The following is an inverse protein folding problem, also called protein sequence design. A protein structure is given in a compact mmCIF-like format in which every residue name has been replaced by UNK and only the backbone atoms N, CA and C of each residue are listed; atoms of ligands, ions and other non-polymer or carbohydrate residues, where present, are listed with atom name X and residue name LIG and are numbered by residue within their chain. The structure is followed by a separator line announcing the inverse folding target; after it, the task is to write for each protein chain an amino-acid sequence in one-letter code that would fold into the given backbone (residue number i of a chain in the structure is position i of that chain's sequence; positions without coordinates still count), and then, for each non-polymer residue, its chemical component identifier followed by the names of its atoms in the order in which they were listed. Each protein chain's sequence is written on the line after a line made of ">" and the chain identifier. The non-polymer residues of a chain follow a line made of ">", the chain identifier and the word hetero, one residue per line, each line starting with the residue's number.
data_IF_630580490943
#
_entry.id   IF_630580490943
#
_cell.length_a   1.000
_cell.length_b   1.000
_cell.length_c   1.000
_cell.angle_alpha   90.00
_cell.angle_beta   90.00
_cell.angle_gamma   90.00
#
_symmetry.space_group_name_H-M   'P 1'
#
loop_
_entity.id
_entity.type
_entity.pdbx_description
1 polymer ?
#
# COMPACT_ATOMS: atom_id res chain seq x y z
N UNK A 1 15.15 46.34 -33.85
CA UNK A 1 15.13 45.31 -33.82
C UNK A 1 14.40 45.25 -32.63
N UNK A 2 12.93 44.40 -32.42
CA UNK A 2 12.45 44.02 -31.34
C UNK A 2 12.53 42.50 -31.17
N UNK A 3 13.14 42.69 -30.19
CA UNK A 3 13.36 41.13 -29.28
C UNK A 3 11.97 40.50 -29.14
N UNK A 4 10.99 40.12 -29.22
CA UNK A 4 9.80 39.22 -29.05
C UNK A 4 10.29 38.41 -27.75
N UNK A 5 9.99 38.80 -26.70
CA UNK A 5 9.83 37.50 -25.89
C UNK A 5 8.85 36.67 -25.60
N UNK A 6 9.52 35.40 -25.88
CA UNK A 6 8.34 34.39 -26.21
C UNK A 6 8.00 33.65 -24.70
N UNK A 7 6.74 33.59 -24.36
CA UNK A 7 6.11 33.05 -23.44
C UNK A 7 6.68 31.42 -23.06
N UNK A 8 6.91 30.92 -22.47
CA UNK A 8 7.13 29.74 -22.00
C UNK A 8 5.50 29.20 -22.25
N UNK A 9 4.42 28.69 -22.92
CA UNK A 9 3.87 27.91 -22.82
C UNK A 9 3.98 26.69 -21.99
N UNK A 10 3.18 26.84 -20.65
CA UNK A 10 3.01 25.57 -19.88
C UNK A 10 2.45 24.43 -20.99
N UNK A 11 3.56 23.25 -21.48
CA UNK A 11 3.16 22.09 -21.71
C UNK A 11 1.97 21.34 -20.88
N UNK A 12 0.84 21.06 -21.13
CA UNK A 12 0.08 20.35 -20.33
C UNK A 12 1.00 19.16 -19.55
N UNK A 13 0.98 19.13 -18.46
CA UNK A 13 1.97 17.99 -17.52
C UNK A 13 0.87 16.56 -17.88
N UNK A 14 1.58 15.32 -18.55
CA UNK A 14 0.71 14.82 -18.37
C UNK A 14 -0.06 14.48 -16.97
N UNK A 15 -1.17 14.50 -16.88
CA UNK A 15 -1.65 14.12 -15.55
C UNK A 15 -1.82 12.12 -15.41
N UNK A 16 -0.48 12.10 -14.53
CA UNK A 16 -0.58 10.94 -14.03
C UNK A 16 -1.24 10.85 -12.95
N UNK A 17 -2.02 10.17 -13.14
CA UNK A 17 -2.93 9.99 -11.98
C UNK A 17 -2.52 9.14 -10.59
N UNK A 18 -1.06 8.71 -10.60
CA UNK A 18 -0.46 8.37 -9.55
C UNK A 18 1.38 9.17 -9.60
N UNK A 19 1.22 9.36 -8.91
CA UNK A 19 2.59 9.48 -8.20
C UNK A 19 3.92 9.34 -8.33
N UNK A 20 5.20 10.06 -9.21
CA UNK A 20 6.48 9.20 -9.68
C UNK A 20 6.94 7.88 -8.53
N UNK A 21 7.45 6.89 -9.21
CA UNK A 21 7.49 5.29 -8.87
C UNK A 21 6.46 5.01 -8.05
N UNK A 22 5.15 5.41 -8.35
CA UNK A 22 4.06 4.58 -8.09
C UNK A 22 3.16 3.56 -8.86
N UNK A 23 2.92 2.80 -8.82
CA UNK A 23 2.11 1.83 -9.63
C UNK A 23 0.24 2.15 -9.62
N UNK A 24 -0.34 2.08 -10.78
CA UNK A 24 -1.49 2.24 -10.88
C UNK A 24 -2.37 1.28 -11.27
N UNK A 25 -3.84 0.94 -10.11
CA UNK A 25 -4.02 -0.57 -10.34
C UNK A 25 -5.16 -0.45 -10.11
N UNK A 26 -6.51 -0.04 -10.76
CA UNK A 26 -8.31 -0.43 -10.59
C UNK A 26 -8.41 1.35 -9.65
N UNK A 27 -7.50 1.95 -9.99
CA UNK A 27 -8.11 3.58 -9.41
C UNK A 27 -7.82 3.42 -8.08
N UNK A 28 -6.24 2.73 -7.62
CA UNK A 28 -5.61 3.03 -6.45
C UNK A 28 -4.12 3.26 -7.30
N UNK A 29 -3.15 3.83 -6.24
CA UNK A 29 -1.57 4.17 -6.49
C UNK A 29 -1.35 3.07 -5.76
N UNK A 30 -0.07 2.23 -5.94
CA UNK A 30 0.07 1.65 -5.23
C UNK A 30 2.16 1.35 -4.73
N UNK A 31 2.52 1.78 -3.45
CA UNK A 31 4.10 1.67 -3.26
C UNK A 31 4.47 0.95 -2.46
N UNK A 32 5.77 0.22 -3.32
CA UNK A 32 6.41 -0.58 -2.26
C UNK A 32 7.56 -0.34 -2.20
N UNK A 33 8.03 -0.56 -0.62
CA UNK A 33 8.77 0.38 -0.01
C UNK A 33 10.40 -1.10 -0.47
N UNK A 34 11.22 -0.29 -0.31
CA UNK A 34 13.05 -0.93 -0.64
C UNK A 34 13.25 -1.12 0.79
N UNK A 35 13.00 0.00 1.84
CA UNK A 35 13.12 0.04 2.96
C UNK A 35 12.42 -1.19 4.32
N UNK A 36 12.69 -1.68 5.21
CA UNK A 36 12.41 -2.56 6.19
C UNK A 36 11.95 -1.67 7.29
N UNK A 37 10.78 -2.19 8.06
CA UNK A 37 10.13 -1.41 9.35
C UNK A 37 9.00 -2.15 9.71
N UNK A 38 8.80 -2.00 11.26
CA UNK A 38 7.71 -2.33 11.80
C UNK A 38 6.86 -2.30 11.38
N UNK A 39 5.70 -2.58 11.78
CA UNK A 39 4.24 -2.75 11.36
C UNK A 39 3.74 -0.85 10.89
N UNK A 40 4.34 -0.50 13.00
CA UNK A 40 3.80 1.45 13.09
C UNK A 40 4.40 1.78 12.32
N UNK A 41 5.40 1.67 12.23
CA UNK A 41 6.38 2.24 11.34
C UNK A 41 6.49 2.67 9.84
N UNK A 42 6.00 1.65 9.45
CA UNK A 42 5.37 1.47 8.03
C UNK A 42 4.15 2.23 7.83
N UNK A 43 3.17 2.12 8.47
CA UNK A 43 1.65 3.03 8.29
C UNK A 43 1.96 4.65 8.69
N UNK A 44 3.08 4.86 9.42
CA UNK A 44 3.49 6.30 9.51
C UNK A 44 4.48 7.02 8.38
N UNK A 45 5.19 5.73 7.81
CA UNK A 45 5.97 5.94 6.50
C UNK A 45 4.80 6.59 5.23
N UNK A 46 3.70 5.19 5.16
CA UNK A 46 2.67 5.91 3.98
C UNK A 46 1.89 6.87 4.40
N UNK A 47 1.27 7.25 5.67
CA UNK A 47 0.89 8.65 5.84
C UNK A 47 1.78 9.63 5.93
N UNK A 48 2.78 9.88 6.25
CA UNK A 48 4.14 11.03 5.18
C UNK A 48 3.65 11.04 3.59
N UNK A 49 3.19 10.04 3.11
CA UNK A 49 3.31 10.01 1.84
C UNK A 49 1.51 10.58 1.06
N UNK A 50 0.69 10.65 2.57
CA UNK A 50 -0.25 10.91 2.05
C UNK A 50 -1.29 9.51 1.38
N UNK A 51 -0.64 8.70 1.91
CA UNK A 51 -1.24 7.24 1.83
C UNK A 51 -1.53 6.57 2.97
N UNK A 52 -2.03 5.05 3.14
CA UNK A 52 -1.79 4.07 4.04
C UNK A 52 -0.84 2.59 4.03
N UNK A 53 -0.58 2.28 4.77
CA UNK A 53 -0.94 0.55 4.73
C UNK A 53 -1.87 0.16 3.42
N UNK A 54 -1.65 -0.44 2.26
CA UNK A 54 -2.45 -1.22 1.36
C UNK A 54 -3.86 -1.64 2.12
N UNK A 55 -4.61 -1.07 1.62
CA UNK A 55 -5.99 -1.97 2.02
C UNK A 55 -6.48 -2.62 0.31
N UNK A 56 -6.95 -3.78 0.49
CA UNK A 56 -7.56 -4.32 -0.20
C UNK A 56 -8.87 -4.68 -0.25
N UNK A 57 -9.72 -4.12 -1.12
CA UNK A 57 -11.19 -4.06 -1.06
C UNK A 57 -11.15 -5.67 -2.33
N UNK A 58 -10.43 -6.15 -2.67
CA UNK A 58 -10.75 -7.51 -3.71
C UNK A 58 -9.79 -8.69 -3.82
N UNK A 59 -10.32 -9.59 -4.16
CA UNK A 59 -9.08 -10.64 -4.66
C UNK A 59 -8.39 -10.27 -5.90
N UNK A 60 -8.44 -9.39 -6.51
CA UNK A 60 -7.60 -9.04 -8.03
C UNK A 60 -6.67 -7.90 -6.86
N UNK A 61 -6.83 -7.02 -6.11
CA UNK A 61 -6.05 -5.97 -5.32
C UNK A 61 -5.12 -7.08 -5.06
N UNK A 62 -5.36 -8.43 -4.14
CA UNK A 62 -4.31 -9.14 -3.54
C UNK A 62 -3.20 -9.99 -4.20
N UNK A 63 -4.00 -10.45 -5.61
CA UNK A 63 -3.42 -11.26 -7.10
C UNK A 63 -2.24 -9.85 -7.20
N UNK A 64 -2.89 -9.02 -7.68
CA UNK A 64 -2.02 -7.51 -8.02
C UNK A 64 -0.74 -7.38 -7.14
N UNK A 65 -1.05 -7.07 -5.53
CA UNK A 65 0.13 -6.76 -5.01
C UNK A 65 0.93 -8.02 -4.54
N UNK A 66 0.87 -9.10 -4.35
CA UNK A 66 1.60 -10.47 -4.70
C UNK A 66 2.18 -10.88 -5.46
N UNK A 67 1.80 -10.67 -7.07
CA UNK A 67 2.48 -10.46 -8.16
C UNK A 67 3.68 -9.41 -7.97
N UNK A 68 3.40 -7.63 -7.53
CA UNK A 68 4.19 -6.88 -8.09
C UNK A 68 5.23 -6.68 -6.94
N UNK A 69 5.24 -7.08 -5.51
CA UNK A 69 5.93 -7.05 -4.55
C UNK A 69 7.58 -7.46 -4.38
N UNK A 70 7.71 -8.65 -5.39
CA UNK A 70 8.75 -9.51 -5.66
C UNK A 70 8.87 -10.20 -4.60
N UNK A 71 10.16 -10.56 -4.22
CA UNK A 71 10.83 -11.79 -3.18
C UNK A 71 10.18 -11.57 -1.70
N UNK A 72 10.39 -10.11 -1.39
CA UNK A 72 10.41 -10.33 0.26
C UNK A 72 9.11 -9.67 0.65
N UNK A 73 8.20 -9.85 1.97
CA UNK A 73 7.66 -9.59 2.62
C UNK A 73 7.43 -8.73 3.07
N UNK A 74 5.71 -8.41 2.86
CA UNK A 74 5.41 -6.85 3.00
C UNK A 74 4.54 -6.56 3.91
N UNK A 75 4.46 -5.91 4.52
CA UNK A 75 3.06 -5.40 5.83
C UNK A 75 2.37 -5.04 4.75
N UNK A 76 1.01 -4.96 5.30
CA UNK A 76 -0.41 -4.23 4.80
C UNK A 76 -1.14 -3.81 5.82
N UNK A 77 -2.00 -2.94 5.35
CA UNK A 77 -2.96 -2.41 6.37
C UNK A 77 -3.96 -3.00 7.10
N UNK A 78 -3.60 -4.26 7.66
CA UNK A 78 -4.75 -5.11 8.08
C UNK A 78 -4.04 -5.49 9.66
N UNK A 79 -4.61 -5.70 10.60
CA UNK A 79 -4.18 -5.88 12.12
C UNK A 79 -5.41 -6.42 13.23
N UNK A 80 -5.13 -6.35 13.99
CA UNK A 80 -5.94 -6.77 14.96
C UNK A 80 -5.67 -6.90 16.12
N UNK A 81 -6.56 -6.55 17.87
CA UNK A 81 -5.71 -5.82 18.74
C UNK A 81 -5.61 -7.64 19.55
N UNK A 82 -6.05 -8.91 19.31
CA UNK A 82 -5.27 -9.79 20.28
C UNK A 82 -6.37 -11.27 19.60
N UNK A 83 -5.70 -12.55 19.31
CA UNK A 83 -5.76 -13.54 18.52
C UNK A 83 -7.05 -13.66 18.40
N UNK A 84 -7.90 -13.30 19.57
CA UNK A 84 -9.71 -13.79 19.48
C UNK A 84 -10.62 -12.82 18.65
N UNK A 85 -9.67 -11.29 18.77
CA UNK A 85 -10.51 -10.25 18.03
C UNK A 85 -10.46 -10.20 15.98
N UNK A 86 -11.57 -9.90 15.78
CA UNK A 86 -11.48 -9.50 14.21
C UNK A 86 -10.32 -8.72 13.57
N UNK A 87 -9.80 -9.27 12.60
CA UNK A 87 -9.03 -8.41 11.95
C UNK A 87 -9.85 -7.05 11.23
N UNK A 88 -8.82 -5.93 11.45
CA UNK A 88 -9.79 -4.62 10.82
C UNK A 88 -8.38 -4.26 10.34
N UNK A 89 -8.77 -3.20 9.13
CA UNK A 89 -8.12 -2.37 8.48
C UNK A 89 -8.04 -1.20 8.55
N UNK A 90 -6.64 -0.31 8.51
CA UNK A 90 -6.42 0.78 8.80
C UNK A 90 -7.28 1.87 8.69
N UNK A 91 -8.20 1.96 8.00
CA UNK A 91 -9.53 2.34 7.77
C UNK A 91 -10.74 2.18 8.50
N UNK A 92 -10.85 1.74 9.43
CA UNK A 92 -11.90 0.92 10.60
C UNK A 92 -12.70 0.18 9.86
N UNK A 93 -12.38 -0.40 8.70
CA UNK A 93 -13.45 -1.18 8.34
C UNK A 93 -13.11 -2.91 8.80
N UNK A 94 -14.10 -3.67 8.86
CA UNK A 94 -13.96 -5.22 9.13
C UNK A 94 -13.48 -5.65 7.57
N UNK A 95 -12.30 -6.53 7.95
CA UNK A 95 -12.42 -8.06 6.68
C UNK A 95 -13.13 -8.37 6.29
N UNK A 96 -13.17 -8.47 5.20
CA UNK A 96 -14.42 -9.07 4.29
C UNK A 96 -14.26 -10.90 4.59
N UNK A 97 -15.20 -11.95 4.34
CA UNK A 97 -14.52 -13.15 4.55
C UNK A 97 -14.08 -13.68 2.90
N UNK A 98 -13.63 -12.72 2.05
CA UNK A 98 -12.48 -12.58 1.00
C UNK A 98 -11.06 -13.54 1.31
N UNK A 99 -11.07 -12.88 2.52
CA UNK A 99 -9.72 -13.81 2.43
C UNK A 99 -9.04 -14.28 3.26
N UNK A 100 -8.05 -15.56 3.53
CA UNK A 100 -7.78 -16.28 4.77
C UNK A 100 -6.24 -15.89 5.28
N UNK A 101 -5.97 -15.45 6.57
CA UNK A 101 -4.61 -15.04 6.93
C UNK A 101 -4.31 -16.05 7.89
N UNK A 102 -3.01 -16.72 7.11
CA UNK A 102 -1.95 -17.83 8.31
C UNK A 102 -1.33 -16.96 8.97
N UNK A 103 -1.27 -17.83 10.07
CA UNK A 103 -0.54 -17.90 12.03
C UNK A 103 -1.15 -17.05 12.62
N UNK A 104 -0.71 -16.86 13.77
CA UNK A 104 -1.22 -16.60 15.12
C UNK A 104 -0.78 -14.81 15.08
N UNK A 105 -0.38 -14.47 14.68
CA UNK A 105 0.27 -13.00 15.11
C UNK A 105 -0.92 -11.95 14.76
N UNK A 106 -0.12 -10.38 15.44
CA UNK A 106 -1.33 -9.41 15.43
C UNK A 106 -1.53 -8.20 14.10
N UNK A 107 -0.40 -8.38 13.16
CA UNK A 107 -0.26 -7.60 12.01
C UNK A 107 0.22 -8.24 10.93
N UNK A 108 -0.85 -8.30 9.48
CA UNK A 108 -0.90 -9.24 8.81
C UNK A 108 0.21 -8.55 7.67
N UNK A 109 0.55 -9.24 6.91
CA UNK A 109 1.71 -9.28 5.81
C UNK A 109 1.33 -10.02 4.34
N UNK A 110 2.13 -10.03 3.83
CA UNK A 110 2.24 -10.59 2.36
C UNK A 110 3.03 -11.37 1.96
N UNK A 111 3.27 -12.80 1.75
CA UNK A 111 4.27 -13.85 0.80
C UNK A 111 3.86 -13.71 0.09
N UNK A 112 4.78 -15.08 -0.48
CA UNK A 112 4.42 -15.97 -1.97
C UNK A 112 3.07 -16.67 -2.01
N UNK A 113 2.53 -16.83 -0.39
CA UNK A 113 1.18 -17.70 -0.35
C UNK A 113 0.12 -17.46 -0.65
N UNK A 114 -0.17 -15.77 0.07
CA UNK A 114 -1.15 -15.12 0.34
C UNK A 114 -0.47 -14.27 1.21
N UNK A 115 -1.90 -14.26 2.36
CA UNK A 115 -1.98 -13.15 3.52
C UNK A 115 -1.17 -14.34 4.62
N UNK A 116 -0.44 -13.40 5.82
CA UNK A 116 -0.04 -14.76 6.71
C UNK A 116 0.09 -13.13 7.70
N UNK A 117 0.35 -13.97 9.17
CA UNK A 117 0.11 -13.10 10.48
C UNK A 117 1.79 -12.87 11.03
N UNK A 118 2.09 -12.16 11.99
CA UNK A 118 3.37 -11.85 12.76
C UNK A 118 2.79 -11.03 14.19
N UNK A 119 4.43 -10.78 14.50
CA UNK A 119 4.64 -10.20 15.66
C UNK A 119 4.28 -8.43 15.12
N UNK A 120 3.45 -7.43 15.29
CA UNK A 120 3.67 -5.97 14.53
C UNK A 120 4.86 -5.25 14.92
N UNK A 121 6.00 -6.07 15.96
CA UNK A 121 7.19 -5.23 16.13
C UNK A 121 8.30 -5.88 14.63
N UNK A 122 8.12 -6.81 13.96
CA UNK A 122 9.03 -7.67 13.21
C UNK A 122 9.43 -7.03 11.82
N UNK A 123 10.30 -6.52 11.78
CA UNK A 123 10.47 -5.78 10.28
C UNK A 123 10.74 -6.37 8.85
N UNK A 124 9.96 -5.59 8.04
CA UNK A 124 9.41 -6.27 7.15
C UNK A 124 9.53 -4.88 5.95
N UNK A 125 9.55 -4.74 4.51
CA UNK A 125 9.48 -4.06 3.93
C UNK A 125 7.57 -3.72 3.85
N UNK A 126 6.82 -3.05 3.00
CA UNK A 126 5.55 -2.31 3.38
C UNK A 126 5.24 -2.00 2.18
N UNK A 127 3.73 -2.07 2.08
CA UNK A 127 3.07 -1.59 0.53
C UNK A 127 1.93 -0.46 1.37
N UNK A 128 2.51 0.49 0.88
CA UNK A 128 1.48 1.59 0.72
C UNK A 128 0.09 1.83 -0.34
N UNK A 129 -1.08 2.26 -0.15
CA UNK A 129 -1.84 2.82 -1.53
C UNK A 129 -2.54 3.55 -1.41
N UNK A 130 -2.96 4.56 -2.17
CA UNK A 130 -3.70 5.37 -2.05
C UNK A 130 -4.94 5.75 -3.25
N UNK A 131 -6.11 6.43 -3.17
CA UNK A 131 -6.52 6.37 -4.63
C UNK A 131 -6.05 6.77 -5.77
N UNK A 132 -6.66 6.63 -6.90
CA UNK A 132 -5.97 7.75 -8.26
C UNK A 132 -6.26 9.02 -7.77
N UNK A 133 -5.36 10.31 -8.73
CA UNK A 133 -6.14 11.50 -8.86
C UNK A 133 -7.07 11.39 -9.96
N UNK A 134 -8.45 12.01 -9.80
CA UNK A 134 -8.91 12.85 -10.70
C UNK A 134 -9.61 13.57 -11.53
#
# INVERSE_FOLDING_TARGET
>A
LSMTVQAFQPHPQPCFRCPFDWIGYRGKCYYFSEAEGNWTSSQDNCSALGASLALLDSVEDLSFVIRYKGISEHWIGLSREDEEQPWRWVNHSHLSHLFWIHGGGLCAYLNNNGLSSSRCSTERSWVCNKPELQ
#
